data_IF_807451917778
#
_entry.id   IF_807451917778
#
_cell.length_a   1.000
_cell.length_b   1.000
_cell.length_c   1.000
_cell.angle_alpha   90.00
_cell.angle_beta   90.00
_cell.angle_gamma   90.00
#
_symmetry.space_group_name_H-M   'P 1'
#
loop_
_entity.id
_entity.type
_entity.pdbx_description
1 polymer ?
#
# COMPACT_ATOMS: atom_id res chain seq x y z
N UNK A 1 -36.50 -13.80 39.00
CA UNK A 1 -36.51 -15.00 37.29
C UNK A 1 -37.69 -14.87 36.75
N UNK A 2 -38.85 -14.62 36.86
CA UNK A 2 -39.92 -14.26 35.71
C UNK A 2 -39.87 -13.13 34.96
N UNK A 3 -38.96 -11.99 35.80
CA UNK A 3 -39.48 -10.63 34.93
C UNK A 3 -37.85 -10.63 33.99
N UNK A 4 -36.61 -11.72 34.69
CA UNK A 4 -35.53 -11.64 33.41
C UNK A 4 -36.19 -12.60 32.12
N UNK A 5 -36.69 -13.77 32.77
CA UNK A 5 -37.53 -14.24 31.61
C UNK A 5 -38.08 -13.61 30.30
N UNK A 6 -38.82 -12.67 30.58
CA UNK A 6 -39.34 -11.71 30.24
C UNK A 6 -38.75 -10.83 29.54
N UNK A 7 -37.54 -10.09 29.96
CA UNK A 7 -36.61 -9.53 29.26
C UNK A 7 -35.96 -10.50 28.57
N UNK A 8 -35.24 -11.61 28.97
CA UNK A 8 -34.51 -11.82 27.41
C UNK A 8 -35.48 -12.33 26.21
N UNK A 9 -36.56 -12.63 26.35
CA UNK A 9 -37.86 -12.77 25.03
C UNK A 9 -37.55 -11.53 24.74
N UNK A 10 -38.11 -10.42 24.84
CA UNK A 10 -38.15 -9.06 24.30
C UNK A 10 -36.57 -8.60 23.43
N UNK A 11 -35.46 -8.67 24.73
CA UNK A 11 -34.38 -8.60 23.55
C UNK A 11 -34.07 -9.61 22.22
N UNK A 12 -34.69 -10.92 23.06
CA UNK A 12 -34.24 -11.29 21.63
C UNK A 12 -35.33 -11.66 20.31
N UNK A 13 -36.23 -10.55 20.34
CA UNK A 13 -37.35 -10.40 19.40
C UNK A 13 -36.47 -8.77 18.87
N UNK A 14 -35.53 -8.13 18.95
CA UNK A 14 -35.26 -7.04 18.47
C UNK A 14 -33.64 -7.57 17.97
N UNK A 15 -33.00 -8.33 18.12
CA UNK A 15 -31.35 -8.78 17.85
C UNK A 15 -31.41 -9.14 16.18
N UNK A 16 -32.73 -10.03 16.12
CA UNK A 16 -32.74 -10.03 14.38
C UNK A 16 -33.46 -8.87 13.39
N UNK A 17 -33.21 -7.62 13.97
CA UNK A 17 -33.82 -5.86 13.33
C UNK A 17 -32.11 -5.68 13.03
N UNK A 18 -31.31 -5.76 13.15
CA UNK A 18 -30.17 -5.33 12.90
C UNK A 18 -29.64 -6.27 11.62
N UNK A 19 -29.58 -5.22 10.69
CA UNK A 19 -28.77 -5.65 9.33
C UNK A 19 -26.86 -5.61 9.60
N UNK A 20 -27.02 -6.10 10.43
CA UNK A 20 -25.21 -6.29 10.95
C UNK A 20 -24.51 -6.25 9.96
N UNK A 21 -24.42 -7.78 9.30
CA UNK A 21 -23.40 -7.81 8.32
C UNK A 21 -23.60 -6.77 7.34
N UNK A 22 -24.46 -6.12 6.76
CA UNK A 22 -24.69 -4.95 5.74
C UNK A 22 -24.02 -4.24 6.26
N UNK A 23 -23.90 -3.52 7.71
CA UNK A 23 -23.05 -2.30 7.76
C UNK A 23 -21.94 -2.80 7.80
N UNK A 24 -21.32 -3.76 8.57
CA UNK A 24 -20.15 -4.10 8.98
C UNK A 24 -19.48 -4.62 7.73
N UNK A 25 -20.00 -5.67 6.85
CA UNK A 25 -19.71 -5.19 5.53
C UNK A 25 -18.87 -4.29 4.69
N UNK A 26 -20.06 -2.67 4.23
CA UNK A 26 -19.63 -1.56 4.12
C UNK A 26 -18.30 -1.22 4.82
N UNK A 27 -18.39 -0.94 5.81
CA UNK A 27 -17.54 -0.45 6.84
C UNK A 27 -16.14 -1.14 6.59
N UNK A 28 -15.78 -2.44 6.42
CA UNK A 28 -14.57 -3.35 6.63
C UNK A 28 -13.91 -3.06 5.40
N UNK A 29 -14.99 -3.25 3.92
CA UNK A 29 -14.76 -3.27 2.36
C UNK A 29 -14.02 -1.93 2.29
N UNK A 30 -14.67 -0.84 2.98
CA UNK A 30 -14.06 0.63 2.69
C UNK A 30 -12.63 0.77 3.61
N UNK A 31 -12.39 0.10 4.72
CA UNK A 31 -11.05 0.34 5.34
C UNK A 31 -10.21 -0.34 4.68
N UNK A 32 -10.48 -2.05 3.87
CA UNK A 32 -9.63 -2.51 3.30
C UNK A 32 -8.86 -2.02 2.30
N UNK A 33 -9.86 -1.15 1.95
CA UNK A 33 -9.68 -0.58 0.80
C UNK A 33 -9.10 0.78 0.49
N UNK A 34 -8.84 1.65 1.77
CA UNK A 34 -8.03 2.26 2.37
C UNK A 34 -7.01 1.89 2.45
N UNK A 35 -6.48 1.03 3.17
CA UNK A 35 -5.87 0.38 3.45
C UNK A 35 -4.47 -0.08 2.37
N UNK A 36 -4.93 -0.93 1.39
CA UNK A 36 -4.57 -1.33 0.00
C UNK A 36 -4.13 -0.01 -0.18
N UNK A 37 -4.81 1.08 -0.60
CA UNK A 37 -4.42 2.53 -1.51
C UNK A 37 -3.37 3.27 -0.42
N UNK A 38 -3.20 3.12 0.72
CA UNK A 38 -2.27 3.56 1.49
C UNK A 38 -0.73 2.89 1.27
N UNK A 39 -0.70 1.27 1.20
CA UNK A 39 0.47 0.70 0.87
C UNK A 39 0.78 0.59 -0.47
N UNK A 40 0.10 1.14 -1.56
CA UNK A 40 0.31 1.67 -2.73
C UNK A 40 0.56 2.91 -2.88
N UNK A 41 0.68 3.80 -1.70
CA UNK A 41 1.16 5.04 -1.93
C UNK A 41 2.89 5.13 -1.40
N UNK A 42 3.10 4.06 -0.82
CA UNK A 42 4.46 4.20 -0.40
C UNK A 42 5.01 4.29 -1.23
N UNK A 43 6.46 5.28 -1.06
CA UNK A 43 7.15 6.13 -2.56
C UNK A 43 8.43 4.77 -2.77
N UNK A 44 8.65 4.02 -3.72
CA UNK A 44 9.73 3.22 -3.65
C UNK A 44 10.79 4.15 -4.76
N UNK A 45 11.89 4.24 -4.12
CA UNK A 45 12.86 5.08 -5.13
C UNK A 45 13.02 4.61 -5.85
N UNK A 46 13.12 3.13 -6.52
CA UNK A 46 13.49 2.46 -7.52
C UNK A 46 13.39 3.05 -9.23
N UNK A 47 12.52 4.09 -9.21
CA UNK A 47 12.33 4.56 -10.89
C UNK A 47 13.41 5.56 -10.59
N UNK A 48 13.52 6.70 -9.83
CA UNK A 48 14.37 7.91 -9.30
C UNK A 48 15.49 7.06 -9.17
N UNK A 49 16.20 6.49 -8.72
CA UNK A 49 17.29 6.06 -8.62
C UNK A 49 18.02 5.44 -9.89
N UNK A 50 17.06 4.80 -10.94
CA UNK A 50 17.81 4.18 -12.02
C UNK A 50 17.45 5.39 -13.33
N UNK A 51 16.72 6.40 -13.03
CA UNK A 51 17.20 8.03 -13.43
C UNK A 51 18.18 8.81 -13.54
N UNK A 52 18.37 8.87 -12.21
CA UNK A 52 19.53 9.37 -11.46
C UNK A 52 20.76 8.59 -12.09
N UNK A 53 21.41 7.49 -11.95
CA UNK A 53 22.72 6.43 -12.02
C UNK A 53 22.60 7.06 -14.01
N UNK A 54 21.12 6.65 -14.53
CA UNK A 54 21.45 6.73 -16.06
C UNK A 54 21.60 8.25 -16.44
N UNK A 55 21.18 9.28 -15.97
CA UNK A 55 21.03 10.49 -16.52
C UNK A 55 21.91 11.44 -16.34
N UNK A 56 22.51 11.32 -14.68
CA UNK A 56 23.22 12.35 -14.42
C UNK A 56 24.80 11.42 -14.58
N UNK A 57 25.33 12.03 -15.92
CA UNK A 57 26.99 11.04 -16.01
C UNK A 57 27.88 11.63 -15.10
N UNK A 58 28.78 11.19 -15.44
CA UNK A 58 29.92 11.72 -14.96
C UNK A 58 30.49 10.45 -13.51
N UNK A 59 31.92 10.52 -14.02
CA UNK A 59 32.68 9.71 -13.15
C UNK A 59 33.55 10.19 -11.86
N UNK A 60 33.59 11.44 -11.99
CA UNK A 60 34.38 12.36 -11.35
C UNK A 60 33.58 12.60 -9.70
N UNK A 61 34.00 12.81 -8.71
CA UNK A 61 33.96 13.30 -7.50
C UNK A 61 32.62 13.88 -7.27
N UNK A 62 32.27 14.74 -8.19
CA UNK A 62 30.92 15.93 -8.37
C UNK A 62 29.74 15.21 -8.48
N UNK A 63 30.13 14.81 -9.85
CA UNK A 63 28.89 13.85 -10.53
C UNK A 63 28.47 12.67 -9.48
N UNK A 64 29.14 12.18 -8.88
CA UNK A 64 29.12 11.28 -7.76
C UNK A 64 28.18 11.91 -6.40
N UNK A 65 28.93 13.09 -6.16
CA UNK A 65 28.32 13.82 -4.76
C UNK A 65 26.91 14.20 -5.72
N UNK A 66 26.30 14.80 -6.81
CA UNK A 66 25.09 15.02 -7.01
C UNK A 66 24.36 13.70 -7.14
N UNK A 67 24.92 12.67 -7.08
CA UNK A 67 23.76 11.44 -7.76
C UNK A 67 23.24 10.89 -6.26
N UNK A 68 24.25 10.93 -5.18
CA UNK A 68 24.26 10.83 -3.61
C UNK A 68 23.28 11.69 -2.97
N UNK A 69 23.91 12.98 -3.61
CA UNK A 69 23.09 13.81 -2.84
C UNK A 69 21.43 13.75 -2.95
N UNK A 70 21.38 13.51 -4.20
CA UNK A 70 19.79 13.37 -4.94
C UNK A 70 18.54 12.07 -4.59
N UNK A 71 19.35 10.98 -4.29
CA UNK A 71 18.60 10.03 -3.54
C UNK A 71 18.64 10.35 -1.82
N UNK A 72 19.27 11.14 -1.68
CA UNK A 72 19.59 11.44 0.12
C UNK A 72 18.32 12.60 0.46
N UNK A 73 18.49 13.06 -0.12
CA UNK A 73 16.92 14.48 -0.36
C UNK A 73 15.64 13.59 -0.57
N UNK A 74 15.76 12.97 -1.31
CA UNK A 74 14.54 12.12 -1.71
C UNK A 74 13.98 11.03 -0.64
N UNK A 75 14.65 10.67 0.05
CA UNK A 75 14.95 9.67 1.56
C UNK A 75 14.57 10.70 2.67
N UNK A 76 15.09 11.76 2.97
CA UNK A 76 14.83 12.98 3.64
C UNK A 76 13.76 13.22 3.63
N UNK A 77 12.71 13.70 2.10
CA UNK A 77 11.50 13.92 2.25
C UNK A 77 10.41 13.30 2.71
N UNK A 78 10.65 11.62 2.29
CA UNK A 78 10.36 10.49 2.55
C UNK A 78 10.24 10.05 4.27
N UNK A 79 11.42 10.45 4.72
CA UNK A 79 11.05 10.03 6.35
C UNK A 79 10.82 11.60 7.49
N UNK A 80 10.43 12.79 6.81
CA UNK A 80 10.05 13.72 7.75
C UNK A 80 8.38 13.44 7.20
N UNK A 81 7.78 12.86 6.20
CA UNK A 81 6.50 12.28 6.14
C UNK A 81 5.81 11.24 7.05
N UNK A 82 7.06 9.92 6.86
CA UNK A 82 6.47 8.65 7.95
C UNK A 82 6.95 9.41 9.60
N UNK A 83 7.62 10.30 9.93
CA UNK A 83 7.86 10.88 10.83
C UNK A 83 6.58 11.74 11.43
N UNK A 84 5.49 11.72 10.35
CA UNK A 84 4.65 12.57 10.88
C UNK A 84 3.37 11.50 10.53
N UNK A 85 3.40 10.43 10.19
CA UNK A 85 2.26 9.47 10.30
C UNK A 85 2.16 8.09 10.48
N UNK A 86 3.76 7.49 10.72
CA UNK A 86 4.59 6.12 11.27
C UNK A 86 4.90 6.38 12.95
N UNK A 87 4.01 5.93 13.99
CA UNK A 87 4.56 5.84 14.98
C UNK A 87 5.82 5.04 15.34
N UNK A 88 6.23 4.40 14.62
CA UNK A 88 7.17 3.69 14.89
C UNK A 88 8.50 4.01 14.17
N UNK A 89 8.17 4.83 12.70
CA UNK A 89 8.80 5.87 12.24
C UNK A 89 9.23 7.17 13.41
N UNK A 90 8.53 7.82 14.44
CA UNK A 90 8.46 8.90 14.91
C UNK A 90 9.35 8.55 16.28
N UNK A 91 8.87 7.00 16.34
CA UNK A 91 9.96 6.63 17.57
C UNK A 91 11.29 6.28 16.75
N UNK A 92 11.78 6.58 16.36
CA UNK A 92 13.19 5.99 15.53
C UNK A 92 13.61 7.06 15.14
N UNK A 93 13.31 8.08 14.75
CA UNK A 93 13.78 9.76 14.84
C UNK A 93 12.63 10.48 14.95
N UNK A 94 12.76 10.79 16.46
CA UNK A 94 11.68 12.01 16.96
C UNK A 94 12.32 13.43 16.81
N UNK A 95 13.61 14.00 16.35
CA UNK A 95 13.73 15.02 16.05
C UNK A 95 15.05 15.14 14.59
N UNK A 96 15.06 16.33 14.93
CA UNK A 96 16.11 16.60 13.54
C UNK A 96 16.90 16.10 13.49
N UNK A 97 17.75 16.13 14.98
CA UNK A 97 19.06 15.75 15.33
C UNK A 97 19.28 14.23 15.26
N UNK A 98 18.11 13.80 15.75
CA UNK A 98 18.56 12.21 14.98
C UNK A 98 18.44 11.38 13.76
N UNK A 99 18.15 12.71 12.50
CA UNK A 99 18.95 12.74 11.48
C UNK A 99 19.60 13.01 11.14
N UNK A 100 20.05 14.04 11.92
CA UNK A 100 21.64 14.20 11.76
C UNK A 100 22.73 13.46 12.04
N UNK A 101 22.41 12.80 13.09
CA UNK A 101 23.37 11.58 13.93
C UNK A 101 23.09 9.98 12.71
N UNK A 102 21.73 9.89 12.07
CA UNK A 102 21.60 8.84 11.47
C UNK A 102 22.73 8.79 9.96
N UNK A 103 23.11 10.17 9.91
CA UNK A 103 23.48 10.75 8.33
C UNK A 103 22.84 11.11 7.39
N UNK A 104 21.37 11.09 8.30
CA UNK A 104 20.23 11.38 6.68
C UNK A 104 20.56 12.79 6.32
N UNK A 105 20.71 13.60 6.90
CA UNK A 105 20.72 15.15 6.78
C UNK A 105 22.03 15.96 7.74
N UNK A 106 22.07 16.91 7.11
CA UNK A 106 23.67 17.49 7.56
C UNK A 106 23.23 18.79 8.28
N UNK A 107 24.11 19.20 9.44
CA UNK A 107 23.50 20.23 9.99
C UNK A 107 23.73 21.41 9.36
N UNK A 108 23.90 21.76 8.64
CA UNK A 108 24.24 22.68 7.33
C UNK A 108 22.67 22.84 7.01
N UNK A 109 22.10 21.87 6.27
CA UNK A 109 21.15 21.69 5.85
C UNK A 109 19.91 21.78 6.29
N UNK A 110 19.65 21.30 7.69
CA UNK A 110 19.03 21.66 8.46
C UNK A 110 18.74 22.89 8.70
N UNK A 111 19.54 23.54 8.98
CA UNK A 111 19.71 25.34 9.52
C UNK A 111 18.98 25.85 8.23
N UNK A 112 19.62 25.51 6.74
CA UNK A 112 18.76 26.38 5.30
C UNK A 112 17.34 25.69 5.61
N UNK A 113 17.18 24.20 6.13
CA UNK A 113 15.49 24.11 5.96
C UNK A 113 14.84 24.62 6.96
N UNK A 114 15.50 25.20 8.33
CA UNK A 114 14.71 26.20 9.27
C UNK A 114 14.70 27.39 9.11
N UNK A 115 15.27 28.32 8.34
CA UNK A 115 15.09 29.41 7.90
C UNK A 115 14.26 29.40 6.84
N UNK A 116 13.58 28.51 6.42
CA UNK A 116 11.84 28.74 5.67
C UNK A 116 10.96 28.87 6.74
N UNK A 117 10.55 30.06 6.86
CA UNK A 117 9.60 31.02 7.64
C UNK A 117 8.09 30.48 6.95
N UNK A 118 7.59 29.39 7.53
CA UNK A 118 6.13 28.86 7.23
C UNK A 118 5.45 27.93 8.51
N UNK A 119 4.50 28.41 9.18
CA UNK A 119 3.45 27.94 9.73
C UNK A 119 3.20 26.13 9.68
N UNK A 120 3.55 25.22 8.24
CA UNK A 120 3.52 24.43 8.02
C UNK A 120 4.97 23.31 7.87
N UNK A 121 4.70 21.94 7.45
CA UNK A 121 5.71 21.16 7.86
C UNK A 121 6.53 21.18 6.37
N UNK A 122 7.61 20.83 6.66
CA UNK A 122 8.67 21.17 5.93
C UNK A 122 8.99 20.35 4.83
N UNK A 123 7.99 18.85 4.63
CA UNK A 123 8.51 17.67 3.68
C UNK A 123 8.51 18.05 2.88
N UNK A 124 8.16 19.27 2.20
CA UNK A 124 8.42 19.66 0.71
C UNK A 124 9.80 19.94 0.25
N UNK A 125 10.66 20.59 1.25
CA UNK A 125 11.76 21.50 1.09
C UNK A 125 12.74 20.34 0.51
N UNK A 126 13.22 19.67 0.56
CA UNK A 126 14.14 18.16 0.36
C UNK A 126 13.82 18.51 -1.30
N UNK A 127 12.70 18.05 -1.67
CA UNK A 127 11.90 18.26 -3.35
C UNK A 127 12.60 18.93 -4.03
N UNK A 128 12.31 20.05 -3.18
CA UNK A 128 12.63 21.95 -3.86
C UNK A 128 14.18 21.33 -4.26
N UNK A 129 14.99 20.89 -3.28
CA UNK A 129 16.43 21.32 -3.45
C UNK A 129 17.03 20.06 -4.71
N UNK A 130 16.17 19.14 -4.96
CA UNK A 130 16.21 18.08 -6.07
C UNK A 130 16.12 18.65 -6.71
N UNK A 131 15.07 19.39 -7.37
CA UNK A 131 14.74 19.96 -8.32
C UNK A 131 15.61 21.31 -8.69
N UNK A 132 16.48 21.97 -7.87
CA UNK A 132 17.26 22.80 -7.62
C UNK A 132 18.38 22.38 -8.41
N UNK A 133 19.15 21.36 -7.68
CA UNK A 133 20.19 20.38 -8.32
C UNK A 133 20.09 19.81 -9.43
N UNK A 134 19.08 18.87 -9.69
CA UNK A 134 18.70 18.57 -11.48
C UNK A 134 19.09 20.07 -12.31
N UNK A 135 18.52 20.67 -12.01
CA UNK A 135 18.84 22.49 -12.64
C UNK A 135 20.12 22.60 -12.94
N UNK A 136 20.97 22.99 -11.90
CA UNK A 136 22.46 23.04 -11.87
C UNK A 136 22.94 22.34 -12.47
N UNK A 137 22.70 21.29 -12.22
CA UNK A 137 23.49 19.27 -13.29
C UNK A 137 23.44 19.49 -14.92
N UNK A 138 22.31 20.18 -14.94
CA UNK A 138 21.72 20.13 -16.37
C UNK A 138 22.71 21.80 -16.78
N UNK A 139 22.76 22.58 -16.24
CA UNK A 139 23.52 23.68 -17.06
C UNK A 139 24.82 23.75 -17.02
N UNK A 140 25.43 22.22 -16.07
CA UNK A 140 26.29 22.04 -15.76
C UNK A 140 26.94 20.71 -16.57
N UNK A 141 26.60 20.52 -17.76
CA UNK A 141 26.61 19.73 -18.71
C UNK A 141 26.22 18.20 -18.42
N UNK A 142 26.41 18.04 -16.78
CA UNK A 142 25.96 16.66 -16.52
C UNK A 142 25.02 15.88 -16.81
N UNK A 143 23.65 16.94 -17.09
CA UNK A 143 22.49 16.45 -18.15
C UNK A 143 22.41 17.11 -18.98
N UNK A 144 22.06 16.19 -20.25
CA UNK A 144 22.84 16.90 -21.49
C UNK A 144 21.18 17.42 -22.02
N UNK A 145 20.22 16.97 -21.84
CA UNK A 145 19.06 18.14 -22.19
C UNK A 145 18.19 18.04 -21.84
N UNK A 146 17.25 19.11 -22.04
CA UNK A 146 15.84 19.26 -21.26
C UNK A 146 14.91 18.25 -21.09
N UNK A 147 14.75 17.60 -22.15
CA UNK A 147 13.99 16.43 -21.62
C UNK A 147 14.63 14.90 -20.72
N UNK A 148 15.81 14.84 -20.76
CA UNK A 148 16.20 14.07 -19.34
C UNK A 148 16.56 14.87 -18.19
N UNK A 149 16.16 15.75 -18.04
CA UNK A 149 16.39 16.90 -17.09
C UNK A 149 14.45 16.85 -16.35
N UNK A 150 13.30 16.93 -17.94
CA UNK A 150 12.15 16.95 -17.45
C UNK A 150 11.61 15.78 -16.94
N UNK A 151 12.01 14.42 -17.65
CA UNK A 151 12.10 13.53 -17.15
C UNK A 151 12.87 12.53 -16.14
N UNK A 152 13.45 13.05 -15.69
CA UNK A 152 13.60 13.10 -13.74
C UNK A 152 13.04 13.92 -12.93
N UNK A 153 12.47 15.37 -13.26
CA UNK A 153 11.67 15.97 -12.20
C UNK A 153 10.32 15.19 -12.71
N UNK A 154 9.81 14.77 -13.32
CA UNK A 154 8.54 14.21 -13.21
C UNK A 154 8.26 12.61 -12.15
N UNK A 155 9.56 11.88 -12.39
CA UNK A 155 9.37 10.80 -11.65
C UNK A 155 9.62 11.11 -10.35
N UNK A 156 10.45 12.25 -10.15
CA UNK A 156 10.70 13.18 -8.50
C UNK A 156 9.17 13.27 -7.93
N UNK A 157 8.35 13.85 -8.82
CA UNK A 157 6.91 14.46 -8.48
C UNK A 157 6.05 13.63 -8.35
N UNK A 158 6.47 12.55 -8.87
CA UNK A 158 5.55 11.30 -8.78
C UNK A 158 5.74 10.04 -7.50
N UNK A 159 7.28 10.55 -7.14
CA UNK A 159 7.01 9.82 -5.53
C UNK A 159 6.98 10.96 -4.49
N UNK A 160 6.94 12.24 -4.96
CA UNK A 160 6.37 13.43 -4.22
C UNK A 160 4.88 13.28 -3.80
N UNK A 161 3.98 12.73 -4.91
CA UNK A 161 2.64 12.71 -5.05
C UNK A 161 2.09 11.13 -4.29
N UNK A 162 2.88 10.69 -4.10
CA UNK A 162 2.51 9.45 -3.30
C UNK A 162 2.88 9.44 -1.53
N UNK A 163 3.87 10.50 -1.63
CA UNK A 163 4.00 10.92 -0.27
C UNK A 163 2.84 11.81 0.46
N UNK A 164 2.20 12.55 -0.93
CA UNK A 164 1.10 13.90 -0.36
C UNK A 164 0.07 13.19 -0.12
N UNK A 165 -0.61 11.77 -1.19
CA UNK A 165 -1.43 11.10 -0.97
C UNK A 165 -1.06 9.96 0.53
N UNK A 166 -0.10 9.44 0.96
CA UNK A 166 -0.31 9.15 2.40
C UNK A 166 -0.70 10.64 3.35
N UNK A 167 0.05 11.19 3.27
CA UNK A 167 -0.56 12.58 4.05
C UNK A 167 -2.24 13.14 4.31
N UNK A 168 -2.34 12.66 3.01
CA UNK A 168 -3.98 13.01 3.12
C UNK A 168 -4.53 11.94 3.75
N UNK A 169 -4.11 10.52 3.67
CA UNK A 169 -5.02 9.23 4.32
C UNK A 169 -4.94 8.98 5.94
N UNK A 170 -3.79 9.82 6.56
CA UNK A 170 -2.99 10.31 7.64
C UNK A 170 -4.06 11.63 7.96
N UNK A 171 -4.31 12.53 7.61
CA UNK A 171 -5.33 13.52 7.49
C UNK A 171 -6.67 13.41 7.68
N UNK A 172 -7.27 12.75 6.62
CA UNK A 172 -8.51 12.75 6.38
C UNK A 172 -8.72 10.95 6.82
N UNK A 173 -8.93 10.71 7.59
CA UNK A 173 -9.57 9.38 7.79
C UNK A 173 -10.75 9.22 7.80
N UNK A 174 -11.47 7.76 8.34
CA UNK A 174 -12.46 7.32 7.64
C UNK A 174 -13.55 8.78 8.83
N UNK A 175 -14.82 8.78 8.48
CA UNK A 175 -15.29 9.72 9.50
C UNK A 175 -15.68 9.48 10.76
N UNK A 176 -15.69 9.76 11.49
CA UNK A 176 -15.76 9.10 12.59
C UNK A 176 -16.89 8.96 13.20
N UNK A 177 -18.21 9.55 12.67
CA UNK A 177 -19.78 8.84 12.33
C UNK A 177 -19.89 7.50 11.99
N UNK A 178 -19.37 6.92 10.99
CA UNK A 178 -19.49 5.59 10.41
C UNK A 178 -18.76 4.74 11.47
N UNK A 179 -17.15 5.12 12.24
CA UNK A 179 -16.80 3.82 12.69
C UNK A 179 -17.51 3.95 13.66
N UNK A 180 -18.04 5.02 14.20
CA UNK A 180 -19.32 4.52 15.76
C UNK A 180 -20.48 3.78 15.70
N UNK A 181 -21.27 4.46 14.21
CA UNK A 181 -22.22 3.73 13.94
C UNK A 181 -22.35 2.53 13.92
N UNK A 182 -21.25 1.81 13.67
CA UNK A 182 -20.66 -0.04 13.14
C UNK A 182 -20.17 -0.72 14.22
N UNK A 183 -19.36 0.75 15.38
CA UNK A 183 -19.30 -0.08 16.42
C UNK A 183 -20.25 -0.41 17.76
N UNK A 184 -21.45 0.59 17.74
CA UNK A 184 -22.65 0.89 18.03
C UNK A 184 -23.38 -0.19 17.56
N UNK A 185 -23.40 -0.53 16.31
CA UNK A 185 -24.56 -1.74 15.77
C UNK A 185 -23.63 -2.83 16.44
N UNK A 186 -22.66 -3.22 15.95
CA UNK A 186 -22.05 -4.62 16.59
C UNK A 186 -22.17 -4.67 18.28
N UNK A 187 -22.14 -3.50 19.34
CA UNK A 187 -22.47 -4.00 20.39
C UNK A 187 -23.41 -4.04 20.84
N UNK A 188 -24.52 -2.92 20.55
CA UNK A 188 -25.82 -3.22 20.65
C UNK A 188 -26.77 -5.04 20.23
N UNK A 189 -25.50 -5.54 19.05
CA UNK A 189 -26.60 -6.64 18.89
C UNK A 189 -25.77 -7.59 20.06
N UNK A 190 -24.63 -7.45 20.64
CA UNK A 190 -24.19 -8.21 21.86
C UNK A 190 -24.77 -8.04 23.49
N UNK A 191 -25.07 -6.75 22.84
CA UNK A 191 -25.50 -6.34 24.69
C UNK A 191 -27.13 -7.15 24.47
N UNK A 192 -27.87 -7.23 23.29
CA UNK A 192 -29.08 -7.52 22.93
C UNK A 192 -28.84 -9.44 23.20
N UNK A 193 -27.86 -9.96 22.73
CA UNK A 193 -27.67 -11.71 22.66
C UNK A 193 -27.20 -11.42 23.76
N UNK A 194 -26.56 -10.96 24.61
CA UNK A 194 -26.03 -11.43 25.86
C UNK A 194 -27.17 -11.87 26.93
N UNK A 195 -28.52 -10.73 27.10
CA UNK A 195 -29.79 -10.72 27.44
C UNK A 195 -30.85 -12.02 26.99
N UNK A 196 -31.01 -11.74 25.47
CA UNK A 196 -32.17 -12.42 24.76
C UNK A 196 -31.39 -13.83 24.64
N UNK A 197 -30.07 -14.61 24.57
CA UNK A 197 -29.81 -15.73 24.06
C UNK A 197 -29.14 -16.40 25.06
N UNK A 198 -30.32 -16.20 26.46
CA UNK A 198 -29.77 -17.06 27.58
C UNK A 198 -31.00 -18.63 28.06
N UNK A 199 -30.39 -19.21 28.43
CA UNK A 199 -31.10 -20.77 28.35
C UNK A 199 -32.01 -20.06 29.64
N UNK A 200 -33.54 -20.18 29.14
CA UNK A 200 -34.50 -19.97 30.26
C UNK A 200 -34.89 -21.60 30.80
N UNK A 201 -36.13 -21.51 31.81
CA UNK A 201 -36.44 -22.79 32.38
C UNK A 201 -37.22 -23.57 31.56
N UNK A 202 -36.60 -25.07 31.32
CA UNK A 202 -37.22 -25.31 30.37
C UNK A 202 -39.09 -25.80 30.66
N UNK A 203 -39.02 -25.90 31.52
CA UNK A 203 -40.20 -25.93 32.88
C UNK A 203 -41.31 -25.14 31.84
N UNK A 204 -41.07 -24.09 31.59
CA UNK A 204 -42.07 -23.13 31.15
C UNK A 204 -42.35 -22.92 29.38
N UNK A 205 -41.48 -24.16 29.13
CA UNK A 205 -42.28 -24.51 27.92
C UNK A 205 -42.18 -23.00 26.77
N UNK A 206 -41.31 -22.24 27.10
CA UNK A 206 -40.72 -20.96 26.11
C UNK A 206 -40.38 -21.52 24.31
N UNK A 207 -41.47 -21.08 23.58
CA UNK A 207 -40.86 -21.21 22.51
C UNK A 207 -39.45 -20.82 22.02
N UNK A 208 -39.19 -22.40 21.21
CA UNK A 208 -37.45 -21.76 21.59
C UNK A 208 -36.28 -22.17 22.43
N UNK A 209 -37.13 -22.51 23.57
CA UNK A 209 -36.11 -22.43 24.83
C UNK A 209 -36.37 -23.76 25.40
N UNK A 210 -36.24 -24.96 24.77
CA UNK A 210 -36.85 -26.14 25.37
C UNK A 210 -35.59 -26.73 25.75
N UNK A 211 -34.32 -26.40 25.74
CA UNK A 211 -32.91 -27.31 25.85
C UNK A 211 -32.09 -26.24 26.81
N UNK A 212 -31.53 -26.41 27.94
CA UNK A 212 -30.35 -25.94 28.27
C UNK A 212 -29.32 -26.44 28.25
N UNK A 213 -28.31 -26.12 27.28
CA UNK A 213 -26.75 -26.39 27.14
C UNK A 213 -26.00 -25.85 28.20
N UNK A 214 -26.38 -24.82 28.96
CA UNK A 214 -25.70 -23.83 30.13
C UNK A 214 -24.33 -23.20 28.87
N UNK A 215 -23.42 -23.58 28.27
CA UNK A 215 -22.44 -23.15 27.19
C UNK A 215 -23.39 -22.38 25.77
N UNK A 216 -23.71 -21.61 25.61
CA UNK A 216 -24.24 -20.92 24.19
C UNK A 216 -22.82 -20.73 22.83
N UNK A 217 -22.89 -22.17 22.34
CA UNK A 217 -21.88 -22.08 21.50
C UNK A 217 -22.04 -21.58 20.63
N UNK A 218 -23.04 -21.37 19.57
CA UNK A 218 -23.54 -20.65 18.60
C UNK A 218 -23.40 -19.22 18.75
N UNK A 219 -24.14 -19.01 19.97
CA UNK A 219 -23.89 -17.32 19.99
C UNK A 219 -22.67 -16.77 20.03
N UNK A 220 -21.10 -18.15 20.93
CA UNK A 220 -19.73 -17.31 21.13
C UNK A 220 -19.13 -17.70 19.17
N UNK A 221 -19.72 -18.65 18.53
CA UNK A 221 -19.52 -18.54 17.24
C UNK A 221 -19.67 -17.27 15.89
N UNK A 222 -21.22 -16.86 16.51
CA UNK A 222 -21.63 -15.69 16.48
C UNK A 222 -20.55 -14.52 16.76
N UNK A 223 -20.30 -14.48 18.05
CA UNK A 223 -19.27 -13.74 18.41
C UNK A 223 -17.90 -13.67 17.95
N UNK A 224 -17.11 -14.52 17.80
CA UNK A 224 -15.83 -14.59 17.00
C UNK A 224 -16.12 -13.95 15.50
N UNK A 225 -17.27 -14.50 14.87
CA UNK A 225 -17.32 -14.04 12.89
C UNK A 225 -17.48 -12.20 13.22
N UNK A 226 -18.60 -11.93 14.09
CA UNK A 226 -19.00 -10.52 14.00
C UNK A 226 -17.94 -9.60 14.64
N UNK A 227 -17.60 -9.53 15.84
CA UNK A 227 -16.43 -9.14 16.82
C UNK A 227 -15.05 -9.11 16.07
N UNK A 228 -14.68 -10.53 15.55
CA UNK A 228 -13.63 -10.87 15.16
C UNK A 228 -13.32 -9.29 13.05
N UNK A 229 -14.66 -9.83 12.52
CA UNK A 229 -14.89 -8.84 11.39
C UNK A 229 -14.73 -7.51 11.74
N UNK A 230 -15.19 -6.85 12.67
CA UNK A 230 -15.24 -5.49 13.27
C UNK A 230 -13.38 -5.68 13.57
N UNK A 231 -13.04 -6.22 14.52
CA UNK A 231 -11.26 -6.56 14.51
C UNK A 231 -10.56 -5.97 13.53
N UNK A 232 -11.03 -6.90 12.38
CA UNK A 232 -10.14 -6.64 11.23
C UNK A 232 -9.84 -5.32 10.43
N UNK A 233 -11.43 -4.48 10.96
CA UNK A 233 -11.17 -3.11 10.62
C UNK A 233 -10.39 -2.17 11.76
N UNK A 234 -10.78 -2.56 13.08
CA UNK A 234 -9.44 -1.82 13.58
C UNK A 234 -8.51 -1.69 13.82
N UNK A 235 -7.98 -2.79 12.90
CA UNK A 235 -6.47 -3.39 13.09
C UNK A 235 -6.36 -2.79 11.78
N UNK A 236 -6.77 -2.27 10.58
CA UNK A 236 -6.48 -2.08 9.51
C UNK A 236 -6.82 -0.81 8.97
N UNK A 237 -7.56 -0.06 10.36
CA UNK A 237 -7.82 1.65 9.91
C UNK A 237 -6.59 2.37 10.03
N UNK A 238 -5.62 1.91 10.47
CA UNK A 238 -4.44 2.82 10.44
C UNK A 238 -3.03 1.72 10.44
N UNK A 239 -2.94 1.29 9.37
CA UNK A 239 -1.53 0.70 8.82
C UNK A 239 -0.02 0.85 9.65
N UNK A 240 -0.10 2.27 9.76
CA UNK A 240 1.45 2.94 10.43
C UNK A 240 1.12 3.05 11.81
N UNK A 241 0.87 1.83 12.70
CA UNK A 241 0.86 2.15 14.00
C UNK A 241 2.15 0.97 14.88
N UNK A 242 1.67 -0.23 15.34
CA UNK A 242 2.33 -0.77 16.10
C UNK A 242 2.30 -2.63 16.43
N UNK A 243 0.61 -2.69 15.34
CA UNK A 243 0.35 -3.66 15.34
C UNK A 243 0.87 -4.62 14.69
N UNK A 244 1.06 -5.93 14.92
CA UNK A 244 1.99 -7.11 13.91
C UNK A 244 1.95 -7.13 12.56
N UNK A 245 0.37 -6.78 11.93
CA UNK A 245 0.34 -6.58 10.61
C UNK A 245 0.58 -5.53 10.01
N UNK A 246 0.82 -3.88 10.76
CA UNK A 246 0.90 -2.79 9.91
C UNK A 246 2.25 -2.65 9.36
N UNK A 247 2.24 -1.77 8.17
CA UNK A 247 3.30 -1.66 7.65
C UNK A 247 4.77 -1.69 8.34
N UNK A 248 6.13 -2.45 7.84
CA UNK A 248 7.20 -2.66 8.25
C UNK A 248 8.17 -1.11 7.43
N UNK A 249 7.84 0.03 8.28
CA UNK A 249 8.52 1.02 7.25
C UNK A 249 10.06 1.48 7.56
N UNK A 250 10.27 0.89 9.06
CA UNK A 250 11.58 0.87 9.44
C UNK A 250 12.30 0.75 8.35
N UNK A 251 12.21 -0.79 7.82
CA UNK A 251 12.64 -1.60 7.43
C UNK A 251 12.79 -1.14 5.81
N UNK A 252 11.53 -0.41 5.32
CA UNK A 252 11.55 0.19 3.92
C UNK A 252 12.42 1.45 3.74
N UNK A 253 12.58 2.22 4.76
CA UNK A 253 13.45 3.31 5.07
C UNK A 253 15.22 2.76 5.09
N UNK A 254 15.27 1.84 5.64
CA UNK A 254 16.51 0.83 5.34
C UNK A 254 17.15 0.57 4.43
N UNK A 255 16.02 -0.45 3.49
CA UNK A 255 16.12 -0.79 2.14
C UNK A 255 16.21 0.07 1.06
N UNK A 256 15.64 1.35 1.03
CA UNK A 256 15.49 2.49 0.17
C UNK A 256 17.28 3.47 0.57
N UNK A 257 17.28 3.68 1.33
CA UNK A 257 18.65 3.86 1.67
C UNK A 257 19.80 3.54 1.08
N UNK A 258 19.72 1.61 1.68
CA UNK A 258 21.19 0.84 0.96
C UNK A 258 21.10 0.71 -0.83
N UNK A 259 19.87 0.24 -0.97
CA UNK A 259 19.32 0.35 -2.33
C UNK A 259 19.85 0.86 -3.34
N UNK A 260 19.39 2.54 -3.06
CA UNK A 260 19.88 3.90 -3.51
C UNK A 260 20.81 4.12 -3.61
N UNK A 261 21.72 4.10 -2.57
CA UNK A 261 22.96 4.94 -2.31
C UNK A 261 23.86 3.47 -3.56
N UNK A 262 23.67 2.41 -3.37
CA UNK A 262 24.44 1.23 -4.47
C UNK A 262 24.34 1.75 -5.58
N UNK A 263 22.56 1.93 -6.16
CA UNK A 263 22.59 1.84 -7.68
C UNK A 263 22.92 3.14 -7.92
N UNK A 264 23.18 4.23 -7.03
CA UNK A 264 23.81 5.78 -8.07
C UNK A 264 25.14 5.75 -7.43
N UNK A 265 25.91 5.05 -6.81
CA UNK A 265 26.79 4.85 -6.58
C UNK A 265 27.89 3.70 -7.55
N UNK A 266 27.95 2.44 -6.23
CA UNK A 266 28.59 1.32 -6.83
C UNK A 266 28.13 0.67 -8.59
N UNK A 267 26.92 0.81 -8.84
CA UNK A 267 26.44 0.85 -10.11
C UNK A 267 25.97 1.01 -11.29
N UNK A 268 26.84 2.48 -10.57
CA UNK A 268 26.70 3.40 -11.71
C UNK A 268 27.81 3.25 -12.86
N UNK A 269 26.98 3.13 -14.31
CA UNK A 269 28.06 2.79 -15.48
C UNK A 269 28.22 1.43 -15.43
N UNK A 270 28.20 0.87 -14.68
CA UNK A 270 28.69 -0.59 -14.49
C UNK A 270 27.73 -1.73 -14.77
N UNK A 271 28.39 -2.39 -15.73
CA UNK A 271 27.69 -3.53 -16.49
C UNK A 271 28.46 -4.56 -16.84
N UNK A 272 28.29 -5.66 -16.91
CA UNK A 272 29.22 -7.28 -16.94
C UNK A 272 29.59 -7.17 -18.90
N UNK A 273 30.50 -7.27 -19.41
CA UNK A 273 30.79 -7.64 -20.37
C UNK A 273 29.48 -7.85 -21.07
N UNK A 274 29.65 -7.43 -22.64
CA UNK A 274 28.66 -7.65 -23.51
C UNK A 274 29.10 -9.26 -24.21
N UNK A 275 28.40 -10.47 -24.20
CA UNK A 275 28.89 -11.62 -24.48
C UNK A 275 27.44 -12.08 -25.64
N UNK A 276 27.96 -12.93 -26.46
CA UNK A 276 26.61 -13.42 -26.97
C UNK A 276 25.94 -14.44 -26.63
N UNK A 277 24.24 -14.65 -26.04
CA UNK A 277 24.22 -15.08 -25.20
C UNK A 277 23.96 -16.22 -26.22
N UNK A 278 23.64 -17.71 -25.39
CA UNK A 278 23.30 -19.25 -25.95
C UNK A 278 22.93 -19.06 -27.44
N UNK A 279 21.79 -18.51 -27.70
CA UNK A 279 20.78 -18.71 -28.76
C UNK A 279 21.60 -17.74 -30.16
N UNK A 280 22.67 -16.83 -29.77
CA UNK A 280 23.08 -16.03 -31.07
C UNK A 280 23.51 -16.58 -31.49
N UNK A 281 22.79 -16.58 -33.31
CA UNK A 281 22.89 -17.57 -34.25
C UNK A 281 22.17 -18.45 -34.19
N UNK A 282 20.85 -18.96 -33.67
CA UNK A 282 20.13 -20.06 -33.54
C UNK A 282 19.34 -19.27 -34.08
N UNK A 283 17.94 -20.21 -34.59
CA UNK A 283 16.62 -19.41 -34.10
C UNK A 283 15.79 -19.56 -32.51
N UNK A 284 15.25 -19.17 -32.45
CA UNK A 284 14.81 -18.82 -30.90
C UNK A 284 14.27 -20.25 -30.52
N UNK A 285 14.27 -20.83 -29.77
CA UNK A 285 13.93 -22.23 -29.11
C UNK A 285 12.54 -21.69 -28.99
N UNK A 286 11.86 -23.08 -29.04
CA UNK A 286 10.00 -22.97 -29.14
C UNK A 286 9.76 -23.20 -27.77
N UNK A 287 10.99 -23.60 -26.53
CA UNK A 287 10.72 -23.61 -25.02
C UNK A 287 11.77 -23.56 -24.58
N UNK A 288 11.91 -22.85 -23.29
CA UNK A 288 12.96 -22.45 -22.62
C UNK A 288 13.09 -23.92 -21.83
N UNK A 289 14.26 -24.72 -21.33
CA UNK A 289 14.08 -26.16 -20.30
C UNK A 289 13.81 -25.69 -19.27
N UNK A 290 13.14 -26.78 -18.63
CA UNK A 290 12.59 -27.31 -17.57
C UNK A 290 13.09 -28.10 -16.98
N UNK A 291 13.08 -28.00 -15.68
CA UNK A 291 13.84 -28.56 -14.51
C UNK A 291 12.76 -30.48 -14.61
N UNK A 292 13.54 -31.37 -14.57
CA UNK A 292 12.48 -32.65 -13.92
C UNK A 292 10.99 -32.11 -13.33
N UNK A 293 11.65 -31.61 -12.01
CA UNK A 293 10.44 -31.38 -11.24
C UNK A 293 8.95 -30.38 -11.87
N UNK A 294 9.68 -30.04 -12.96
CA UNK A 294 8.89 -28.57 -13.36
C UNK A 294 8.08 -29.40 -14.91
N UNK A 295 8.63 -30.53 -15.22
CA UNK A 295 8.40 -30.76 -16.64
C UNK A 295 6.48 -31.22 -16.28
N UNK A 296 6.29 -31.97 -15.62
CA UNK A 296 4.54 -31.91 -15.30
C UNK A 296 4.00 -30.58 -15.86
N UNK A 297 4.50 -29.69 -15.40
CA UNK A 297 3.87 -28.16 -15.66
C UNK A 297 3.70 -27.29 -17.01
N UNK A 298 4.64 -28.34 -18.26
CA UNK A 298 4.09 -28.23 -19.17
C UNK A 298 2.92 -28.45 -19.81
N UNK A 299 2.51 -26.64 -20.69
CA UNK A 299 1.26 -26.38 -21.09
C UNK A 299 1.21 -26.16 -22.56
N UNK A 300 0.14 -26.53 -23.40
CA UNK A 300 0.31 -26.17 -24.72
C UNK A 300 0.18 -24.38 -24.36
N UNK A 301 0.65 -23.77 -25.09
CA UNK A 301 0.27 -21.88 -24.92
C UNK A 301 -1.44 -21.78 -25.25
N UNK A 302 -2.23 -21.28 -24.33
CA UNK A 302 -3.36 -20.34 -24.74
C UNK A 302 -3.75 -19.20 -25.60
N UNK A 303 -3.80 -20.27 -27.32
CA UNK A 303 -3.67 -19.26 -28.28
C UNK A 303 -5.25 -18.33 -28.25
N UNK A 304 -5.55 -18.37 -27.14
CA UNK A 304 -7.05 -17.39 -27.44
C UNK A 304 -8.75 -18.44 -27.73
N UNK A 305 -9.57 -17.95 -26.82
CA UNK A 305 -10.70 -18.66 -26.74
C UNK A 305 -11.78 -18.63 -27.92
N UNK A 306 -11.40 -18.13 -29.18
CA UNK A 306 -11.85 -17.97 -30.41
C UNK A 306 -10.67 -18.76 -31.43
N UNK A 307 -9.76 -18.99 -30.98
CA UNK A 307 -9.12 -19.65 -32.14
C UNK A 307 -9.18 -20.66 -33.04
N UNK A 308 -9.61 -21.53 -32.12
CA UNK A 308 -10.21 -22.42 -32.87
C UNK A 308 -11.57 -22.78 -33.51
N UNK A 309 -12.37 -21.52 -33.25
CA UNK A 309 -13.58 -21.71 -33.66
C UNK A 309 -13.37 -21.14 -35.27
N UNK A 310 -13.85 -22.46 -36.42
CA UNK A 310 -14.01 -22.18 -37.67
C UNK A 310 -15.77 -21.68 -37.62
N UNK A 311 -16.04 -21.05 -38.50
CA UNK A 311 -16.91 -20.37 -39.22
C UNK A 311 -17.03 -21.47 -41.07
N UNK A 312 -18.15 -21.75 -41.12
CA UNK A 312 -18.49 -21.96 -42.19
C UNK A 312 -18.49 -21.06 -43.65
N UNK A 313 -17.57 -21.06 -44.00
CA UNK A 313 -17.12 -20.13 -44.89
C UNK A 313 -17.73 -20.34 -46.18
N UNK A 314 -18.13 -19.53 -46.73
CA UNK A 314 -19.21 -19.50 -48.01
C UNK A 314 -18.17 -18.98 -49.43
N UNK A 315 -17.74 -19.82 -50.36
CA UNK A 315 -16.91 -20.21 -51.18
C UNK A 315 -17.14 -18.41 -51.93
N UNK A 316 -18.24 -17.19 -51.46
CA UNK A 316 -17.89 -16.19 -52.08
C UNK A 316 -17.39 -15.21 -50.53
N UNK A 317 -16.15 -14.53 -50.06
CA UNK A 317 -15.94 -13.76 -49.60
C UNK A 317 -16.18 -12.79 -49.92
N UNK A 318 -17.19 -12.24 -49.54
CA UNK A 318 -18.12 -10.97 -48.93
C UNK A 318 -17.68 -9.80 -47.85
N UNK A 319 -16.86 -8.53 -47.24
CA UNK A 319 -17.40 -7.71 -46.46
C UNK A 319 -18.29 -6.65 -46.93
N UNK A 320 -19.45 -6.68 -45.38
CA UNK A 320 -20.42 -5.88 -45.24
C UNK A 320 -19.77 -4.42 -45.34
N UNK A 321 -19.65 -3.58 -46.38
CA UNK A 321 -19.43 -2.17 -46.15
C UNK A 321 -20.55 -1.39 -45.39
N UNK A 322 -20.70 -0.79 -44.72
CA UNK A 322 -21.99 -0.07 -44.74
C UNK A 322 -21.41 1.79 -44.99
N UNK A 323 -22.11 1.71 -46.07
CA UNK A 323 -22.00 3.48 -46.78
C UNK A 323 -23.23 3.88 -45.68
N UNK A 324 -23.05 5.06 -44.71
CA UNK A 324 -23.83 5.89 -44.56
C UNK A 324 -24.25 6.84 -45.66
N UNK A 325 -25.34 6.74 -45.62
CA UNK A 325 -26.50 7.87 -46.62
C UNK A 325 -26.43 9.20 -46.14
#
# INVERSE_FOLDING_TARGET
RRTFEKVALYCESFINLIPLSFVLGFYVALVIGRWWNQYMSIPWPDRVMLYVSTLVEGVDEQSRIIRRTLMRYLTLGSIIVFQATSVRVKKRFPTMDHLIEAGIVTASEVKVMEDVSTPHGKWWVPFVWCCNIIRDAHRKGYILDNYLMKSLIDEILVYRGNLGMLYSYDWISVPLVYTQVTTLAVYSFFLGCTLGRQFLDPVMNYPGHNVDLYVPFFTLLQFFFYMGWLKVAEQLINPFGEDDDDFEMNWIIDRNMQISLLTVDDLCGQFPPLEKDVYFGESPPDYLPYTRSSAKNISLPHMGSTAEIRFAISSNISFITWHMS
#
